data_IF_214192486000
#
_entry.id   IF_214192486000
#
_cell.length_a   1.000
_cell.length_b   1.000
_cell.length_c   1.000
_cell.angle_alpha   90.00
_cell.angle_beta   90.00
_cell.angle_gamma   90.00
#
_symmetry.space_group_name_H-M   'P 1'
#
loop_
_entity.id
_entity.type
_entity.pdbx_description
1 polymer ?
#
# COMPACT_ATOMS: atom_id res chain seq x y z
N UNK A 1 -25.65 3.26 -2.20
CA UNK A 1 -26.20 4.29 -1.71
C UNK A 1 -25.40 5.67 -1.70
N UNK A 2 -24.03 6.00 -0.98
CA UNK A 2 -23.81 7.41 -0.86
C UNK A 2 -23.94 7.52 -2.19
N UNK A 3 -23.16 6.88 -3.41
CA UNK A 3 -23.21 7.92 -4.59
C UNK A 3 -24.67 7.79 -5.25
N UNK A 4 -25.67 7.31 -4.93
CA UNK A 4 -27.31 7.79 -4.78
C UNK A 4 -27.16 9.64 -4.35
N UNK A 5 -27.19 9.30 -2.86
CA UNK A 5 -27.28 10.54 -2.25
C UNK A 5 -26.36 12.08 -3.10
N UNK A 6 -25.24 11.56 -3.52
CA UNK A 6 -24.45 11.98 -4.06
C UNK A 6 -24.91 12.86 -5.07
N UNK A 7 -25.60 11.95 -6.21
CA UNK A 7 -25.99 12.48 -7.31
C UNK A 7 -27.17 13.27 -7.22
N UNK A 8 -27.99 12.86 -6.63
CA UNK A 8 -29.61 13.61 -5.95
C UNK A 8 -28.73 14.95 -5.46
N UNK A 9 -28.61 14.72 -4.66
CA UNK A 9 -27.85 15.99 -4.28
C UNK A 9 -26.70 17.45 -5.23
N UNK A 10 -25.99 16.45 -6.65
CA UNK A 10 -25.88 16.90 -7.43
C UNK A 10 -26.85 16.81 -8.54
N UNK A 11 -27.99 17.33 -8.52
CA UNK A 11 -29.25 17.71 -9.80
C UNK A 11 -29.70 16.36 -10.15
N UNK A 12 -29.55 15.42 -10.35
CA UNK A 12 -29.97 14.14 -10.48
C UNK A 12 -31.54 13.52 -10.00
N UNK A 13 -32.56 13.44 -11.13
CA UNK A 13 -33.86 13.16 -10.46
C UNK A 13 -34.61 12.04 -10.40
N UNK A 14 -33.30 11.17 -11.36
CA UNK A 14 -34.07 10.01 -11.62
C UNK A 14 -32.61 8.78 -12.32
N UNK A 15 -32.82 8.29 -10.81
CA UNK A 15 -31.70 7.15 -10.45
C UNK A 15 -32.08 6.21 -10.39
N UNK A 16 -31.52 5.01 -10.80
CA UNK A 16 -31.98 3.70 -11.39
C UNK A 16 -29.84 2.83 -10.25
N UNK A 17 -30.44 1.93 -9.00
CA UNK A 17 -29.63 1.37 -8.63
C UNK A 17 -29.65 0.04 -9.22
N UNK A 18 -28.91 -0.79 -9.64
CA UNK A 18 -28.30 -2.31 -9.98
C UNK A 18 -28.22 -3.36 -9.33
N UNK A 19 -28.78 -4.68 -8.62
CA UNK A 19 -27.90 -5.48 -7.97
C UNK A 19 -28.26 -6.52 -8.51
N UNK A 20 -27.92 -8.08 -8.42
CA UNK A 20 -27.90 -9.32 -8.52
C UNK A 20 -29.45 -9.75 -7.70
N UNK A 21 -29.19 -8.70 -6.34
CA UNK A 21 -30.33 -9.16 -5.47
C UNK A 21 -31.49 -8.31 -5.30
N UNK A 22 -31.20 -7.44 -5.74
CA UNK A 22 -32.11 -5.98 -5.76
C UNK A 22 -32.39 -5.63 -4.33
N UNK A 23 -32.01 -6.14 -3.21
CA UNK A 23 -32.53 -5.68 -1.88
C UNK A 23 -32.33 -4.61 -1.45
N UNK A 24 -33.28 -4.29 -0.86
CA UNK A 24 -33.81 -2.76 -0.47
C UNK A 24 -34.25 -3.05 0.63
N UNK A 25 -33.40 -2.58 2.03
CA UNK A 25 -33.68 -2.57 3.78
C UNK A 25 -34.44 -1.47 3.77
N UNK A 26 -35.21 -1.38 4.87
CA UNK A 26 -36.49 -0.28 5.37
C UNK A 26 -35.30 0.94 5.53
N UNK A 27 -34.13 0.80 5.95
CA UNK A 27 -33.41 2.06 5.85
C UNK A 27 -33.09 2.66 4.84
N UNK A 28 -32.76 1.94 3.46
CA UNK A 28 -33.17 2.15 2.04
C UNK A 28 -34.27 2.93 1.77
N UNK A 29 -35.71 2.01 2.28
CA UNK A 29 -36.39 2.81 1.82
C UNK A 29 -37.10 4.03 2.67
N UNK A 30 -36.50 4.66 3.50
CA UNK A 30 -36.88 5.79 4.07
C UNK A 30 -35.53 6.70 3.49
N UNK A 31 -34.45 5.94 2.88
CA UNK A 31 -33.80 7.24 2.10
C UNK A 31 -34.36 7.84 0.60
N UNK A 32 -35.03 6.86 0.01
CA UNK A 32 -35.63 6.70 -0.95
C UNK A 32 -37.20 7.49 -1.00
N UNK A 33 -37.81 7.31 0.16
CA UNK A 33 -38.80 8.65 0.10
C UNK A 33 -38.33 9.78 1.30
N UNK A 34 -37.34 10.40 1.74
CA UNK A 34 -36.27 11.03 1.89
C UNK A 34 -35.82 11.73 0.84
N UNK A 35 -35.53 10.98 -0.23
CA UNK A 35 -35.08 11.65 -1.67
C UNK A 35 -36.53 12.00 -2.83
N UNK A 36 -37.91 11.32 -2.62
CA UNK A 36 -38.74 11.76 -3.16
C UNK A 36 -39.57 12.88 -2.93
N UNK A 37 -39.33 13.48 -1.79
CA UNK A 37 -39.78 14.28 -1.25
C UNK A 37 -39.21 15.52 -1.81
N UNK A 38 -37.76 15.83 -2.29
CA UNK A 38 -36.83 16.14 -3.28
C UNK A 38 -36.90 16.38 -4.42
N UNK A 39 -38.20 15.67 -5.04
CA UNK A 39 -38.78 15.35 -6.24
C UNK A 39 -36.99 14.45 -7.54
N UNK A 40 -36.26 13.27 -6.46
CA UNK A 40 -35.94 12.62 -6.96
C UNK A 40 -36.70 10.96 -6.62
N UNK A 41 -36.76 11.00 -8.44
CA UNK A 41 -36.96 9.16 -8.18
C UNK A 41 -36.06 8.37 -8.14
N UNK A 42 -36.02 7.26 -7.16
CA UNK A 42 -35.48 6.07 -7.11
C UNK A 42 -36.13 4.64 -7.47
N UNK A 43 -34.98 4.18 -8.32
CA UNK A 43 -35.58 2.92 -8.65
C UNK A 43 -34.16 1.59 -8.41
N UNK A 44 -34.96 1.08 -8.27
CA UNK A 44 -33.65 -0.64 -7.72
C UNK A 44 -34.36 -1.98 -8.02
N UNK A 45 -33.39 -2.39 -9.32
CA UNK A 45 -33.65 -3.47 -10.29
C UNK A 45 -32.60 -4.37 -10.08
N UNK A 46 -33.43 -5.49 -10.40
CA UNK A 46 -32.47 -6.86 -10.64
C UNK A 46 -31.58 -7.05 -11.60
N UNK A 47 -30.80 -6.83 -12.00
CA UNK A 47 -29.61 -6.71 -13.06
C UNK A 47 -28.03 -7.14 -12.99
N UNK A 48 -27.67 -8.58 -13.24
CA UNK A 48 -26.45 -9.16 -13.19
C UNK A 48 -25.71 -7.84 -14.78
N UNK A 49 -24.96 -7.20 -14.27
CA UNK A 49 -24.43 -6.40 -15.39
C UNK A 49 -23.10 -7.28 -16.11
N UNK A 50 -22.83 -8.74 -15.82
CA UNK A 50 -22.71 -9.89 -16.85
C UNK A 50 -23.69 -10.43 -17.96
N UNK A 51 -24.73 -10.19 -17.76
CA UNK A 51 -25.74 -10.95 -18.58
C UNK A 51 -25.78 -9.55 -19.64
N UNK A 52 -25.23 -9.98 -20.99
CA UNK A 52 -25.88 -8.93 -21.86
C UNK A 52 -27.05 -8.78 -22.27
N UNK A 53 -28.36 -9.54 -22.07
CA UNK A 53 -29.68 -10.08 -22.64
C UNK A 53 -30.28 -8.68 -20.98
N UNK A 54 -29.86 -9.37 -20.38
CA UNK A 54 -30.13 -8.66 -19.05
C UNK A 54 -29.96 -7.17 -18.73
N UNK A 55 -28.89 -6.45 -19.23
CA UNK A 55 -28.18 -5.43 -19.44
C UNK A 55 -28.93 -4.08 -20.83
N UNK A 56 -29.23 -5.38 -21.95
CA UNK A 56 -29.64 -4.89 -23.43
C UNK A 56 -31.05 -4.54 -22.86
N UNK A 57 -32.18 -5.49 -22.33
CA UNK A 57 -32.99 -5.18 -22.08
C UNK A 57 -33.63 -4.18 -20.77
N UNK A 58 -32.73 -4.18 -19.99
CA UNK A 58 -32.88 -2.69 -18.86
C UNK A 58 -32.68 -1.52 -19.41
N UNK A 59 -31.38 -1.43 -20.10
CA UNK A 59 -31.10 -0.11 -20.80
C UNK A 59 -32.48 0.29 -21.55
N UNK A 60 -32.58 -0.51 -22.38
CA UNK A 60 -34.22 0.04 -23.45
C UNK A 60 -34.78 0.35 -22.55
N UNK A 61 -35.29 -0.69 -21.17
CA UNK A 61 -36.70 0.64 -20.91
C UNK A 61 -36.22 1.13 -19.95
N UNK A 62 -35.04 1.28 -19.77
CA UNK A 62 -34.38 3.14 -19.27
C UNK A 62 -34.70 3.98 -19.79
N UNK A 63 -34.50 3.91 -21.23
CA UNK A 63 -34.18 4.84 -22.59
C UNK A 63 -36.27 5.38 -22.40
N UNK A 64 -36.99 4.41 -22.55
CA UNK A 64 -38.50 4.76 -22.72
C UNK A 64 -38.85 5.99 -22.19
N UNK A 65 -38.34 5.45 -20.70
CA UNK A 65 -38.52 6.68 -19.68
C UNK A 65 -37.57 8.33 -19.97
N UNK A 66 -36.35 7.87 -19.85
CA UNK A 66 -35.73 9.12 -20.09
C UNK A 66 -34.30 8.79 -21.01
N UNK A 67 -33.78 9.68 -21.41
CA UNK A 67 -32.35 9.69 -21.74
C UNK A 67 -31.54 9.42 -20.53
N UNK A 68 -30.67 8.97 -21.49
CA UNK A 68 -29.42 7.88 -20.43
C UNK A 68 -27.97 9.42 -20.52
N UNK A 69 -27.74 10.06 -19.24
CA UNK A 69 -26.96 10.78 -19.08
C UNK A 69 -25.52 10.49 -18.08
N UNK A 70 -25.76 8.99 -17.30
CA UNK A 70 -24.77 9.10 -16.67
C UNK A 70 -24.25 7.69 -16.24
N UNK A 71 -23.54 7.02 -16.40
CA UNK A 71 -23.37 5.25 -15.63
C UNK A 71 -22.01 5.78 -14.63
N UNK A 72 -22.43 4.97 -13.36
CA UNK A 72 -21.06 4.52 -12.98
C UNK A 72 -21.36 3.08 -12.54
N UNK A 73 -19.96 2.55 -12.76
CA UNK A 73 -19.75 1.43 -12.91
C UNK A 73 -18.99 1.17 -11.45
N UNK A 74 -20.39 0.25 -10.44
CA UNK A 74 -19.42 0.05 -9.19
C UNK A 74 -19.69 -1.46 -8.71
N UNK A 75 -19.88 -2.40 -9.84
CA UNK A 75 -19.99 -3.77 -9.35
C UNK A 75 -18.55 -4.29 -8.93
N UNK A 76 -18.33 -5.03 -7.93
CA UNK A 76 -17.50 -5.70 -7.56
C UNK A 76 -17.54 -7.36 -6.63
N UNK A 77 -16.75 -7.84 -6.69
CA UNK A 77 -16.48 -9.00 -5.66
C UNK A 77 -15.12 -8.93 -5.55
N UNK A 78 -14.80 -9.08 -4.20
CA UNK A 78 -13.43 -9.86 -3.70
C UNK A 78 -13.33 -11.13 -3.49
N UNK A 79 -12.37 -11.72 -3.59
CA UNK A 79 -12.08 -13.05 -3.19
C UNK A 79 -10.09 -13.48 -2.94
N UNK A 80 -9.55 -12.50 -1.72
CA UNK A 80 -8.30 -12.63 -1.87
C UNK A 80 -7.57 -13.95 -1.81
N UNK A 81 -6.34 -13.84 -2.79
CA UNK A 81 -5.71 -15.26 -2.74
C UNK A 81 -4.57 -15.15 -3.60
N UNK A 82 -3.18 -15.33 -3.03
CA UNK A 82 -1.88 -15.33 -3.72
C UNK A 82 -2.20 -16.01 -4.88
N UNK A 83 -1.09 -15.70 -6.06
CA UNK A 83 -1.48 -16.31 -7.05
C UNK A 83 -1.30 -17.50 -7.72
N UNK A 84 -1.04 -18.20 -6.69
CA UNK A 84 -0.62 -19.86 -6.38
C UNK A 84 -1.83 -20.63 -6.35
N UNK A 85 -2.49 -19.81 -5.46
CA UNK A 85 -3.76 -20.17 -4.73
C UNK A 85 -5.17 -20.27 -5.52
N UNK A 86 -5.27 -19.07 -7.01
CA UNK A 86 -6.37 -18.85 -7.41
C UNK A 86 -6.41 -19.90 -8.70
N UNK A 87 -7.87 -20.18 -8.63
CA UNK A 87 -8.02 -20.93 -10.42
C UNK A 87 -8.72 -20.38 -10.96
N UNK A 88 -8.76 -20.48 -12.14
CA UNK A 88 -9.82 -20.26 -13.19
C UNK A 88 -11.10 -19.35 -12.34
N UNK A 89 -11.80 -20.20 -12.00
CA UNK A 89 -13.39 -20.10 -11.15
C UNK A 89 -13.03 -18.75 -10.62
N UNK A 90 -12.21 -18.59 -9.54
CA UNK A 90 -11.77 -17.52 -8.46
C UNK A 90 -11.40 -16.56 -9.23
N UNK A 91 -10.54 -16.21 -10.19
CA UNK A 91 -10.15 -15.43 -11.23
C UNK A 91 -11.36 -14.62 -11.90
N UNK A 92 -12.40 -15.38 -12.60
CA UNK A 92 -12.95 -15.33 -13.27
C UNK A 92 -14.50 -14.57 -12.44
N UNK A 93 -14.40 -14.98 -11.35
CA UNK A 93 -15.82 -14.56 -10.70
C UNK A 93 -15.04 -12.84 -9.91
N UNK A 94 -14.05 -12.56 -9.74
CA UNK A 94 -13.23 -11.50 -9.75
C UNK A 94 -13.05 -10.26 -10.60
N UNK A 95 -12.71 -10.91 -12.04
CA UNK A 95 -13.02 -9.83 -13.11
C UNK A 95 -13.98 -9.57 -13.60
N UNK A 96 -15.29 -10.81 -13.66
CA UNK A 96 -16.57 -10.40 -14.55
C UNK A 96 -17.18 -9.39 -14.62
N UNK A 97 -17.49 -8.98 -12.78
CA UNK A 97 -18.19 -8.16 -12.84
C UNK A 97 -17.34 -6.79 -13.17
N UNK A 98 -16.29 -6.58 -13.19
CA UNK A 98 -15.86 -5.17 -13.31
C UNK A 98 -15.43 -5.45 -15.08
N UNK A 99 -14.88 -6.85 -15.44
CA UNK A 99 -14.07 -6.49 -16.84
C UNK A 99 -15.45 -6.40 -18.06
N UNK A 100 -16.61 -7.56 -17.57
CA UNK A 100 -17.35 -8.18 -18.54
C UNK A 100 -17.85 -6.97 -18.52
N UNK A 101 -18.71 -6.62 -16.98
CA UNK A 101 -19.64 -5.44 -16.76
C UNK A 101 -19.35 -3.84 -17.50
N UNK A 102 -18.13 -4.04 -17.97
CA UNK A 102 -17.64 -2.36 -18.07
C UNK A 102 -17.89 -2.52 -19.60
N UNK A 103 -17.49 -4.09 -20.00
CA UNK A 103 -17.53 -3.89 -21.31
C UNK A 103 -18.29 -3.49 -21.97
N UNK A 104 -19.67 -4.54 -21.51
CA UNK A 104 -21.29 -4.51 -21.81
C UNK A 104 -21.86 -3.15 -21.90
N UNK A 105 -21.38 -2.23 -20.83
CA UNK A 105 -21.86 -1.17 -20.35
C UNK A 105 -21.17 -0.27 -21.80
N UNK A 106 -20.50 -0.19 -21.94
CA UNK A 106 -19.68 0.51 -23.21
C UNK A 106 -20.03 0.46 -23.91
N UNK A 107 -20.60 -0.86 -24.65
CA UNK A 107 -20.43 -1.47 -25.86
C UNK A 107 -22.40 -0.80 -26.08
N UNK A 108 -23.33 -1.08 -25.25
CA UNK A 108 -24.43 -1.12 -25.25
C UNK A 108 -25.02 0.43 -25.09
N UNK A 109 -24.18 1.57 -24.78
CA UNK A 109 -24.12 2.90 -24.47
C UNK A 109 -23.39 4.05 -25.46
N UNK A 110 -23.01 3.35 -26.64
CA UNK A 110 -22.36 4.24 -27.13
C UNK A 110 -23.03 5.38 -28.13
N UNK A 111 -24.62 4.40 -28.35
CA UNK A 111 -25.44 5.43 -28.89
C UNK A 111 -26.14 6.51 -27.49
N UNK A 112 -25.58 6.60 -27.06
CA UNK A 112 -26.46 7.40 -25.84
C UNK A 112 -25.20 8.62 -25.67
N UNK A 113 -25.88 9.88 -25.61
CA UNK A 113 -25.00 11.24 -25.63
C UNK A 113 -24.82 11.13 -23.87
N UNK A 114 -23.98 10.50 -23.32
CA UNK A 114 -23.39 10.89 -21.99
C UNK A 114 -23.14 11.77 -21.51
N UNK A 115 -22.88 12.24 -20.50
CA UNK A 115 -22.47 12.89 -20.34
C UNK A 115 -21.31 12.39 -19.02
N UNK A 116 -21.44 11.64 -18.48
CA UNK A 116 -20.46 10.70 -17.43
C UNK A 116 -20.13 9.84 -17.40
N UNK A 117 -19.18 8.75 -17.85
CA UNK A 117 -18.95 7.17 -17.37
C UNK A 117 -17.97 7.08 -16.29
N UNK A 118 -18.21 6.71 -15.26
CA UNK A 118 -17.55 6.36 -14.43
C UNK A 118 -17.27 5.26 -13.68
N UNK A 119 -16.00 4.89 -13.28
CA UNK A 119 -15.92 3.53 -13.48
C UNK A 119 -14.98 3.38 -12.09
N UNK A 120 -15.30 2.96 -10.95
CA UNK A 120 -14.82 2.77 -9.90
C UNK A 120 -13.77 1.57 -9.86
N UNK A 121 -12.46 1.83 -10.10
CA UNK A 121 -11.42 1.49 -10.01
C UNK A 121 -10.80 1.20 -8.54
N UNK A 122 -9.29 0.71 -8.33
CA UNK A 122 -8.91 1.15 -6.98
C UNK A 122 -7.23 1.82 -6.51
N UNK A 123 -7.22 1.73 -5.86
CA UNK A 123 -5.64 2.55 -5.31
C UNK A 123 -4.46 1.52 -5.69
N UNK A 124 -4.84 0.22 -6.02
CA UNK A 124 -4.15 -0.87 -5.66
C UNK A 124 -3.48 -0.83 -7.13
N UNK A 125 -4.55 -0.54 -8.10
CA UNK A 125 -3.59 -0.09 -9.27
C UNK A 125 -2.39 0.18 -9.46
N UNK A 126 -2.04 1.38 -8.86
CA UNK A 126 -0.75 1.96 -8.36
C UNK A 126 0.38 0.64 -7.66
N UNK A 127 0.05 0.58 -7.21
CA UNK A 127 0.66 0.13 -5.65
C UNK A 127 0.59 -1.57 -5.20
N UNK A 128 0.03 -2.14 -6.20
CA UNK A 128 -0.81 -3.57 -5.83
C UNK A 128 -1.37 -3.54 -4.50
N UNK A 129 -1.70 -5.30 -4.44
CA UNK A 129 -2.40 -5.28 -2.94
C UNK A 129 -1.74 -6.96 -2.47
N UNK A 130 -0.92 -7.22 -1.23
CA UNK A 130 -0.78 -8.58 -1.56
C UNK A 130 -2.82 -9.88 -1.33
N UNK A 131 -2.45 -10.96 -2.14
CA UNK A 131 -3.61 -11.72 -2.47
C UNK A 131 -4.76 -11.11 -3.32
N UNK A 132 -4.36 -10.02 -3.98
CA UNK A 132 -5.47 -9.37 -4.39
C UNK A 132 -5.20 -9.20 -6.25
N UNK A 133 -4.26 -9.87 -6.81
CA UNK A 133 -3.80 -9.62 -8.72
C UNK A 133 -4.59 -9.64 -9.35
N UNK A 134 -5.79 -11.09 -9.54
CA UNK A 134 -7.28 -10.55 -9.77
C UNK A 134 -7.84 -9.34 -10.06
N UNK A 135 -8.00 -8.65 -8.69
CA UNK A 135 -8.80 -7.57 -8.41
C UNK A 135 -7.95 -6.56 -9.05
N UNK A 136 -6.44 -6.46 -8.64
CA UNK A 136 -6.03 -5.32 -9.21
C UNK A 136 -5.74 -5.32 -11.00
N UNK A 137 -5.65 -6.34 -11.38
CA UNK A 137 -5.83 -6.67 -13.04
C UNK A 137 -7.44 -6.13 -13.09
N UNK A 138 -8.62 -6.56 -12.78
CA UNK A 138 -9.34 -5.71 -13.41
C UNK A 138 -10.07 -4.70 -13.11
N UNK A 139 -9.08 -3.81 -12.25
CA UNK A 139 -9.18 -2.43 -11.97
C UNK A 139 -8.41 -1.83 -12.98
N UNK A 140 -7.64 -2.35 -13.34
CA UNK A 140 -5.97 -1.97 -14.23
C UNK A 140 -7.04 -2.21 -15.67
N UNK A 141 -7.79 -2.83 -16.08
CA UNK A 141 -8.95 -2.90 -17.31
C UNK A 141 -9.52 -1.75 -17.23
N UNK A 142 -9.98 -1.29 -15.86
CA UNK A 142 -11.41 -0.42 -16.10
C UNK A 142 -10.54 0.94 -16.19
N UNK A 143 -9.52 1.21 -16.27
CA UNK A 143 -8.47 2.19 -16.45
C UNK A 143 -8.39 1.89 -17.86
N UNK A 144 -7.83 1.48 -18.13
CA UNK A 144 -7.76 1.17 -19.81
C UNK A 144 -9.29 1.40 -20.55
N UNK A 145 -9.90 0.97 -20.05
CA UNK A 145 -11.20 1.45 -20.87
C UNK A 145 -11.84 2.70 -20.86
N UNK A 146 -11.16 3.43 -19.72
CA UNK A 146 -11.74 5.17 -19.42
C UNK A 146 -10.74 5.77 -20.34
N UNK A 147 -9.43 5.21 -20.36
CA UNK A 147 -9.10 6.08 -21.61
C UNK A 147 -8.86 5.59 -23.19
N UNK A 148 -9.40 4.36 -23.66
CA UNK A 148 -10.06 3.83 -24.40
C UNK A 148 -11.22 4.72 -25.04
N UNK A 149 -12.33 4.98 -23.89
CA UNK A 149 -13.00 6.27 -24.20
C UNK A 149 -12.84 7.27 -24.78
N UNK A 150 -12.15 8.09 -23.97
CA UNK A 150 -11.70 9.38 -23.94
C UNK A 150 -11.12 9.36 -25.70
N UNK A 151 -10.11 8.34 -25.81
CA UNK A 151 -9.61 8.40 -27.32
C UNK A 151 -10.40 8.58 -28.70
N UNK A 152 -11.51 8.09 -28.05
CA UNK A 152 -12.87 7.71 -28.75
C UNK A 152 -14.00 9.07 -29.43
N UNK A 153 -13.55 10.43 -27.93
CA UNK A 153 -14.06 11.55 -27.61
C UNK A 153 -15.71 11.01 -26.68
N UNK A 154 -15.49 10.37 -26.09
CA UNK A 154 -16.40 9.88 -25.59
C UNK A 154 -16.28 9.81 -23.69
N UNK A 155 -17.09 10.32 -22.64
CA UNK A 155 -16.50 10.81 -21.85
C UNK A 155 -16.48 9.83 -21.00
N UNK A 156 -15.23 9.36 -20.07
CA UNK A 156 -15.01 8.28 -18.69
C UNK A 156 -14.46 9.20 -17.80
N UNK A 157 -14.08 8.55 -16.51
CA UNK A 157 -13.10 8.98 -15.12
C UNK A 157 -13.11 7.53 -14.61
N UNK A 158 -11.96 6.70 -14.67
CA UNK A 158 -11.97 6.04 -13.81
C UNK A 158 -11.12 6.08 -12.24
N UNK A 159 -12.08 6.11 -11.11
CA UNK A 159 -11.42 6.42 -9.72
C UNK A 159 -10.97 5.62 -9.27
N UNK A 160 -9.41 5.32 -8.99
CA UNK A 160 -9.24 4.83 -8.00
C UNK A 160 -8.85 5.37 -6.97
N UNK A 161 -9.95 4.56 -6.09
CA UNK A 161 -10.64 4.56 -4.41
C UNK A 161 -9.31 4.11 -3.80
N UNK A 162 -8.52 4.93 -2.70
CA UNK A 162 -8.40 4.52 -1.47
C UNK A 162 -9.36 3.66 -0.78
N UNK A 163 -8.56 3.63 0.81
CA UNK A 163 -9.57 2.76 1.65
C UNK A 163 -10.81 3.95 2.48
N UNK A 164 -12.17 3.29 1.99
CA UNK A 164 -12.94 4.07 2.26
C UNK A 164 -13.86 3.22 3.71
N UNK A 165 -13.71 4.49 4.90
CA UNK A 165 -13.52 3.82 6.06
C UNK A 165 -15.47 3.71 6.49
N UNK A 166 -16.39 4.26 6.20
CA UNK A 166 -17.52 4.99 6.90
C UNK A 166 -18.59 3.48 6.14
N UNK A 167 -18.66 3.18 4.81
CA UNK A 167 -19.47 2.69 4.13
C UNK A 167 -18.56 1.30 3.38
N UNK A 168 -18.89 0.88 2.56
CA UNK A 168 -19.03 -0.12 1.43
C UNK A 168 -18.10 -1.60 2.91
N UNK A 169 -17.01 -2.24 2.05
CA UNK A 169 -16.39 -3.18 1.96
C UNK A 169 -15.83 -3.07 3.51
N UNK A 170 -14.73 -2.20 3.91
CA UNK A 170 -14.04 -2.42 4.99
C UNK A 170 -14.60 -1.52 6.19
N UNK A 171 -15.70 -0.97 6.31
CA UNK A 171 -16.76 -0.49 7.06
C UNK A 171 -17.96 -1.87 7.43
N UNK A 172 -17.59 -2.76 6.63
CA UNK A 172 -18.53 -4.32 6.94
C UNK A 172 -17.35 -6.06 7.26
N UNK A 173 -16.23 -5.40 7.00
CA UNK A 173 -15.00 -5.97 7.75
C UNK A 173 -13.91 -5.12 8.67
N UNK A 174 -14.13 -4.80 10.12
CA UNK A 174 -13.39 -4.57 10.76
C UNK A 174 -12.30 -5.13 10.93
N UNK A 175 -11.80 -6.01 11.06
CA UNK A 175 -10.37 -6.91 11.37
C UNK A 175 -9.96 -6.43 10.05
N UNK A 176 -10.39 -6.24 8.77
CA UNK A 176 -9.61 -5.95 7.87
C UNK A 176 -8.83 -4.28 7.91
N UNK A 177 -9.71 -3.43 8.56
CA UNK A 177 -9.78 -2.17 8.71
C UNK A 177 -8.70 -1.71 9.66
N UNK A 178 -9.04 -2.50 10.95
CA UNK A 178 -8.09 -2.64 11.95
C UNK A 178 -6.63 -3.24 11.56
N UNK A 179 -6.50 -3.71 10.53
CA UNK A 179 -5.14 -4.54 10.18
C UNK A 179 -4.22 -3.27 9.26
N UNK A 180 -5.47 -2.30 8.53
CA UNK A 180 -4.72 -1.22 7.43
C UNK A 180 -4.51 -0.19 8.14
N UNK A 181 -5.07 -0.11 9.19
CA UNK A 181 -5.26 1.05 10.01
C UNK A 181 -3.69 0.65 11.13
N UNK A 182 -3.31 -0.38 11.56
CA UNK A 182 -2.18 -0.82 11.85
C UNK A 182 -0.32 -0.88 10.88
N UNK A 183 -1.27 -0.80 9.93
CA UNK A 183 0.47 -0.94 9.13
C UNK A 183 0.41 0.25 8.32
N UNK A 184 -0.68 0.90 7.89
CA UNK A 184 -0.58 2.01 6.50
C UNK A 184 -1.07 3.54 7.95
N UNK A 185 -1.18 3.64 9.18
CA UNK A 185 -2.37 4.92 9.94
C UNK A 185 -3.52 5.09 9.49
N UNK A 186 -3.67 6.01 9.89
CA UNK A 186 -5.34 6.63 9.39
C UNK A 186 -5.20 7.00 8.21
N UNK A 187 -5.14 5.95 7.06
CA UNK A 187 -5.25 5.82 5.91
C UNK A 187 -6.66 6.10 5.06
N UNK A 188 -7.52 6.22 5.70
CA UNK A 188 -9.07 6.17 5.41
C UNK A 188 -9.76 7.05 4.94
N UNK A 189 -10.31 7.09 4.36
CA UNK A 189 -11.69 8.80 3.92
C UNK A 189 -12.84 8.27 3.91
N UNK A 190 -14.09 9.42 4.30
CA UNK A 190 -15.13 9.28 4.09
C UNK A 190 -15.36 8.71 2.93
N UNK A 191 -16.61 8.59 2.41
CA UNK A 191 -17.37 8.11 1.47
C UNK A 191 -17.65 9.52 0.68
N UNK A 192 -18.41 10.43 1.80
CA UNK A 192 -18.88 11.85 1.27
C UNK A 192 -17.69 12.18 1.05
N UNK A 193 -16.58 12.55 1.39
CA UNK A 193 -15.36 13.36 1.07
C UNK A 193 -14.62 12.94 0.08
N UNK A 194 -14.81 11.29 -0.56
CA UNK A 194 -14.13 11.49 -1.51
C UNK A 194 -15.19 11.42 -3.18
N UNK A 195 -16.25 11.51 -2.44
CA UNK A 195 -17.62 11.77 -3.57
C UNK A 195 -17.55 13.28 -3.81
N UNK A 196 -17.07 14.03 -2.87
CA UNK A 196 -16.97 15.58 -3.15
C UNK A 196 -15.57 15.94 -3.33
N UNK A 197 -14.32 15.46 -3.65
CA UNK A 197 -13.29 15.27 -4.80
C UNK A 197 -13.87 14.84 -5.90
N UNK A 198 -14.55 13.64 -5.78
CA UNK A 198 -14.79 13.21 -7.46
C UNK A 198 -15.48 14.42 -8.07
N UNK A 199 -16.89 14.99 -7.71
CA UNK A 199 -17.53 16.09 -8.05
C UNK A 199 -16.12 17.51 -8.81
N UNK A 200 -15.12 17.39 -7.82
CA UNK A 200 -14.36 18.50 -8.43
C UNK A 200 -13.48 18.30 -9.65
N UNK A 201 -12.96 17.05 -9.33
CA UNK A 201 -12.52 16.55 -11.01
C UNK A 201 -13.47 16.47 -11.78
N UNK A 202 -14.41 15.83 -11.66
CA UNK A 202 -15.64 16.02 -13.11
C UNK A 202 -15.72 17.20 -13.41
N UNK A 203 -16.14 18.30 -12.70
CA UNK A 203 -16.55 20.04 -13.36
C UNK A 203 -14.89 20.28 -13.63
N UNK A 204 -13.77 19.86 -13.93
CA UNK A 204 -12.86 20.02 -14.09
C UNK A 204 -12.06 19.09 -15.37
N UNK A 205 -12.94 18.54 -15.75
CA UNK A 205 -12.60 17.28 -16.47
C UNK A 205 -12.32 17.58 -17.95
N UNK A 206 -11.15 17.77 -18.56
CA UNK A 206 -10.94 18.33 -19.99
C UNK A 206 -10.74 16.79 -21.24
N UNK A 207 -11.56 16.03 -20.87
CA UNK A 207 -11.74 14.81 -21.40
C UNK A 207 -10.51 14.46 -22.54
N UNK A 208 -9.54 14.64 -21.68
CA UNK A 208 -8.13 14.45 -22.64
C UNK A 208 -7.21 13.24 -21.56
N UNK A 209 -7.09 11.94 -22.65
CA UNK A 209 -6.73 10.88 -22.70
C UNK A 209 -6.42 10.22 -21.05
N UNK A 210 -4.67 10.79 -20.47
CA UNK A 210 -4.36 10.70 -19.82
C UNK A 210 -4.82 11.18 -18.40
N UNK A 211 -6.06 12.39 -18.46
CA UNK A 211 -6.47 12.19 -17.08
C UNK A 211 -7.67 11.50 -16.65
N UNK A 212 -7.99 10.57 -18.01
CA UNK A 212 -9.05 9.15 -17.90
C UNK A 212 -9.18 8.75 -16.30
N UNK A 213 -7.81 8.64 -15.88
CA UNK A 213 -7.63 8.20 -13.99
C UNK A 213 -6.79 9.00 -13.28
N UNK A 214 -7.68 9.08 -12.14
CA UNK A 214 -7.61 9.37 -10.97
C UNK A 214 -7.74 8.56 -9.98
N UNK A 215 -6.84 8.85 -8.83
CA UNK A 215 -6.71 8.52 -7.41
C UNK A 215 -6.92 9.24 -6.48
N UNK A 216 -8.47 8.88 -5.51
CA UNK A 216 -8.65 9.46 -4.79
C UNK A 216 -8.48 8.23 -3.23
N UNK A 217 -7.74 8.83 -2.43
CA UNK A 217 -7.89 8.53 -1.33
C UNK A 217 -6.86 9.23 -0.30
N UNK A 218 -6.30 8.89 1.09
CA UNK A 218 -5.69 8.69 2.21
C UNK A 218 -4.77 7.86 1.45
N UNK A 219 -2.91 8.43 1.95
CA UNK A 219 -2.40 7.38 1.81
C UNK A 219 -0.70 7.55 2.71
N UNK A 220 -0.47 6.90 3.79
CA UNK A 220 0.73 6.98 4.46
C UNK A 220 1.81 7.01 3.78
N UNK A 221 2.50 7.68 3.31
CA UNK A 221 3.24 7.78 2.01
C UNK A 221 4.80 7.57 2.68
N UNK A 222 4.92 7.88 3.59
CA UNK A 222 6.20 7.69 4.62
C UNK A 222 6.29 5.71 5.16
N UNK A 223 4.95 5.72 5.94
CA UNK A 223 5.17 4.11 6.53
C UNK A 223 5.20 3.20 5.24
N UNK A 224 4.34 3.76 4.06
CA UNK A 224 4.13 2.84 3.27
C UNK A 224 5.77 2.76 2.51
N UNK A 225 6.22 3.69 2.43
CA UNK A 225 7.87 3.80 1.96
C UNK A 225 8.98 2.32 2.99
N UNK A 226 8.50 2.31 4.05
CA UNK A 226 9.19 1.85 4.56
C UNK A 226 8.58 0.80 4.86
N UNK A 227 7.84 0.06 4.36
CA UNK A 227 7.26 -1.46 3.90
C UNK A 227 6.98 -1.95 2.80
N UNK A 228 7.33 -0.92 2.10
CA UNK A 228 6.70 -1.78 0.66
C UNK A 228 7.87 -1.12 -0.58
N UNK A 229 8.62 -2.95 -0.80
CA UNK A 229 10.20 -1.83 -1.89
C UNK A 229 9.41 -1.43 -3.12
N UNK A 230 8.53 -1.54 -3.48
CA UNK A 230 7.84 -0.79 -4.86
C UNK A 230 8.17 0.40 -4.64
N UNK A 231 7.64 1.65 -3.70
CA UNK A 231 7.76 2.91 -3.30
C UNK A 231 9.63 3.53 -3.56
N UNK A 232 10.57 2.60 -3.23
CA UNK A 232 11.81 2.85 -3.68
C UNK A 232 12.12 3.31 -5.29
N UNK A 233 11.11 2.75 -6.29
CA UNK A 233 11.62 2.87 -7.32
C UNK A 233 11.20 4.15 -7.60
N UNK A 234 12.05 4.75 -8.86
CA UNK A 234 12.26 5.85 -9.23
C UNK A 234 11.02 6.34 -9.82
N UNK A 235 9.75 5.69 -10.20
CA UNK A 235 8.97 6.26 -10.56
C UNK A 235 7.81 7.08 -9.09
N UNK A 236 7.97 6.54 -7.67
CA UNK A 236 7.43 6.99 -6.84
C UNK A 236 8.32 7.90 -6.19
N UNK A 237 9.80 8.29 -6.40
CA UNK A 237 10.63 9.65 -6.09
C UNK A 237 10.12 10.49 -5.18
N UNK A 238 9.42 11.43 -6.81
CA UNK A 238 8.33 12.85 -5.99
C UNK A 238 7.82 12.94 -5.14
N UNK A 239 6.65 11.64 -5.06
CA UNK A 239 5.40 11.46 -3.94
C UNK A 239 6.48 11.07 -2.47
N UNK A 240 7.16 10.58 -2.36
CA UNK A 240 7.98 10.17 -1.32
C UNK A 240 8.55 11.07 -0.79
N UNK A 241 9.81 11.77 -1.72
CA UNK A 241 10.51 13.20 -1.33
C UNK A 241 9.68 14.37 -0.52
N UNK A 242 8.44 14.23 -1.68
CA UNK A 242 7.40 15.65 -0.68
C UNK A 242 6.89 14.98 0.94
N UNK A 243 6.57 13.32 0.48
CA UNK A 243 6.19 13.05 2.49
C UNK A 243 7.19 13.42 3.27
N UNK A 244 8.43 13.01 3.15
CA UNK A 244 9.49 12.62 3.84
C UNK A 244 10.30 14.22 4.15
N UNK A 245 9.62 15.18 3.35
CA UNK A 245 9.89 16.46 3.66
C UNK A 245 9.15 17.42 4.49
N UNK A 246 7.75 16.81 4.54
CA UNK A 246 6.97 17.07 5.73
C UNK A 246 7.33 16.24 7.07
N UNK A 247 8.07 14.97 7.27
CA UNK A 247 8.33 14.66 8.61
C UNK A 247 9.50 14.53 8.85
N UNK A 248 10.46 15.74 8.50
CA UNK A 248 11.55 15.70 8.71
C UNK A 248 12.16 17.01 9.92
N UNK A 249 10.99 16.85 10.36
CA UNK A 249 11.21 16.69 12.38
C UNK A 249 10.44 15.84 13.04
N UNK A 250 10.18 14.78 12.87
CA UNK A 250 9.87 13.61 13.37
C UNK A 250 10.09 11.99 13.51
N UNK A 251 11.44 11.78 12.50
CA UNK A 251 11.29 9.83 11.59
C UNK A 251 12.32 9.42 11.99
N UNK A 252 13.87 9.93 12.63
CA UNK A 252 14.77 9.57 13.05
C UNK A 252 15.03 9.56 14.31
N UNK A 253 14.93 8.80 15.28
CA UNK A 253 15.47 8.96 16.37
C UNK A 253 17.14 9.42 16.56
N UNK A 254 17.70 10.38 16.48
CA UNK A 254 18.82 10.22 16.99
C UNK A 254 19.21 9.70 18.42
N UNK A 255 19.70 8.00 18.39
CA UNK A 255 20.13 7.58 19.86
C UNK A 255 21.16 8.29 20.46
N UNK A 256 22.18 9.29 19.99
CA UNK A 256 22.88 9.58 20.26
C UNK A 256 22.53 11.31 21.17
N UNK A 257 21.67 11.62 20.35
CA UNK A 257 21.18 12.53 20.96
C UNK A 257 19.89 12.60 22.41
N UNK A 258 19.46 11.15 22.91
CA UNK A 258 18.63 10.79 23.50
C UNK A 258 19.49 10.43 24.90
N UNK A 259 21.28 9.76 24.55
CA UNK A 259 21.93 9.62 25.63
C UNK A 259 23.12 10.33 25.85
N UNK A 260 23.11 11.09 25.05
CA UNK A 260 24.19 12.30 25.27
C UNK A 260 24.60 12.51 26.88
N UNK A 261 23.69 13.27 27.29
CA UNK A 261 23.43 13.71 28.94
C UNK A 261 22.89 12.71 29.89
N UNK A 262 23.25 11.09 29.75
CA UNK A 262 22.81 10.23 30.32
C UNK A 262 23.90 9.14 30.72
N UNK A 263 23.93 9.06 32.14
CA UNK A 263 25.34 8.15 32.50
C UNK A 263 24.84 6.60 31.69
N UNK A 264 25.56 5.73 32.27
CA UNK A 264 26.15 4.51 31.06
C UNK A 264 24.94 3.53 31.58
N UNK A 265 24.51 3.38 32.75
CA UNK A 265 23.46 2.34 33.18
C UNK A 265 21.98 2.85 32.81
N UNK A 266 21.46 4.28 32.36
CA UNK A 266 20.52 4.87 32.15
C UNK A 266 20.34 4.94 30.24
N UNK A 267 21.36 5.20 29.70
CA UNK A 267 21.85 5.57 28.49
C UNK A 267 21.73 4.03 27.68
N UNK A 268 22.11 2.37 28.61
CA UNK A 268 22.09 1.43 28.50
C UNK A 268 20.86 0.76 28.78
N UNK A 269 19.77 1.48 29.13
CA UNK A 269 18.82 1.25 29.29
C UNK A 269 17.68 1.92 28.83
N UNK A 270 17.77 2.92 27.95
CA UNK A 270 16.93 3.44 26.96
C UNK A 270 17.61 2.75 25.77
N UNK A 271 18.63 2.30 25.57
CA UNK A 271 18.96 1.27 24.38
C UNK A 271 18.15 -0.08 24.11
N UNK A 272 18.17 -0.53 25.26
CA UNK A 272 17.85 -2.04 25.65
C UNK A 272 16.01 -1.84 25.29
N UNK A 273 15.54 -0.80 25.95
CA UNK A 273 14.02 -0.73 25.60
C UNK A 273 13.92 -0.28 24.00
N UNK A 274 14.37 0.15 23.28
CA UNK A 274 14.37 0.42 21.96
C UNK A 274 14.46 -0.85 20.95
N UNK A 275 15.57 -1.45 21.27
CA UNK A 275 15.65 -3.35 21.16
C UNK A 275 14.60 -3.67 21.21
N UNK A 276 13.96 -3.78 22.18
CA UNK A 276 13.05 -4.49 22.66
C UNK A 276 11.68 -4.50 21.78
N UNK A 277 11.46 -2.76 21.07
CA UNK A 277 10.53 -2.36 20.25
C UNK A 277 10.55 -3.21 19.12
N UNK A 278 11.74 -3.10 18.81
CA UNK A 278 12.41 -3.37 17.33
C UNK A 278 11.81 -5.05 17.44
N UNK A 279 13.12 -5.78 18.49
CA UNK A 279 12.62 -6.93 18.25
C UNK A 279 10.95 -7.75 18.85
N UNK A 280 9.86 -7.32 19.33
CA UNK A 280 9.07 -7.29 19.51
C UNK A 280 8.14 -7.18 18.29
N UNK A 281 8.73 -6.09 17.37
CA UNK A 281 8.13 -6.24 16.09
C UNK A 281 8.17 -7.22 15.46
N UNK A 282 9.57 -7.58 15.35
CA UNK A 282 9.86 -9.09 14.83
C UNK A 282 9.20 -10.47 14.92
N UNK A 283 9.39 -10.25 16.62
CA UNK A 283 8.51 -11.68 17.03
C UNK A 283 7.08 -11.76 17.34
N UNK A 284 6.66 -10.43 16.66
CA UNK A 284 5.07 -10.10 17.11
C UNK A 284 4.60 -10.14 17.96
N UNK A 285 5.49 -9.82 19.37
CA UNK A 285 5.21 -10.01 20.59
C UNK A 285 5.02 -8.32 20.93
N UNK A 286 4.64 -8.08 22.21
CA UNK A 286 4.18 -6.75 22.96
C UNK A 286 6.16 -6.51 23.30
N UNK A 287 6.81 -5.53 23.38
CA UNK A 287 8.13 -4.96 23.79
C UNK A 287 7.97 -5.45 25.23
N UNK A 288 7.11 -5.20 26.14
CA UNK A 288 7.32 -5.78 27.66
C UNK A 288 7.29 -7.15 27.92
N UNK A 289 7.23 -8.00 26.96
CA UNK A 289 7.41 -9.42 27.02
C UNK A 289 8.49 -10.10 26.65
N UNK A 290 9.39 -8.66 26.31
CA UNK A 290 10.52 -9.20 25.96
C UNK A 290 11.73 -9.14 27.14
N UNK A 291 12.01 -10.78 27.54
CA UNK A 291 13.01 -10.26 28.86
C UNK A 291 14.54 -9.68 28.23
N UNK A 292 14.72 -8.86 29.35
CA UNK A 292 16.42 -8.37 29.30
C UNK A 292 17.16 -8.96 29.24
N UNK A 293 17.25 -10.32 30.00
CA UNK A 293 18.23 -11.24 30.60
C UNK A 293 17.78 -12.50 30.10
N UNK A 294 16.94 -12.65 29.42
CA UNK A 294 17.02 -14.04 28.77
C UNK A 294 17.59 -14.32 27.10
N UNK A 295 18.10 -15.25 26.80
CA UNK A 295 18.74 -15.30 25.45
C UNK A 295 17.57 -14.90 24.67
N UNK A 296 18.19 -14.09 23.42
CA UNK A 296 17.24 -14.28 22.18
C UNK A 296 16.75 -15.50 21.46
N UNK A 297 17.44 -16.20 21.18
CA UNK A 297 17.52 -17.41 20.57
C UNK A 297 16.15 -18.04 21.34
N UNK A 298 16.03 -18.49 22.77
CA UNK A 298 14.94 -18.87 23.26
C UNK A 298 13.99 -18.14 23.21
N UNK A 299 13.16 -16.61 22.29
CA UNK A 299 12.22 -16.02 22.01
C UNK A 299 11.67 -16.56 20.37
N UNK A 300 12.57 -17.43 19.89
CA UNK A 300 12.68 -17.87 18.72
C UNK A 300 13.21 -16.92 17.70
N UNK A 301 14.44 -16.35 17.47
CA UNK A 301 14.82 -15.62 16.74
C UNK A 301 15.78 -16.48 15.92
N UNK A 302 15.89 -16.12 14.49
CA UNK A 302 17.11 -17.36 13.64
C UNK A 302 17.34 -16.18 13.11
N UNK A 303 18.57 -16.67 12.19
CA UNK A 303 19.78 -15.78 11.62
C UNK A 303 19.31 -15.17 10.89
N UNK A 304 18.15 -15.20 10.08
CA UNK A 304 17.36 -14.35 8.80
C UNK A 304 16.56 -13.25 9.64
N UNK A 305 16.00 -13.48 11.20
CA UNK A 305 15.64 -12.22 12.03
C UNK A 305 16.76 -11.86 12.64
N UNK A 306 17.61 -11.90 12.84
CA UNK A 306 19.23 -11.33 12.73
C UNK A 306 19.56 -10.40 12.43
N UNK A 307 19.26 -10.49 10.86
CA UNK A 307 19.64 -9.54 9.28
C UNK A 307 18.06 -8.73 9.60
N UNK A 308 17.27 -8.95 9.64
CA UNK A 308 15.60 -7.93 9.49
C UNK A 308 16.29 -7.23 11.04
N UNK A 309 16.71 -7.37 11.91
CA UNK A 309 16.99 -6.13 13.39
C UNK A 309 18.13 -5.29 13.08
N UNK A 310 19.29 -6.25 12.36
CA UNK A 310 20.47 -4.85 11.80
C UNK A 310 20.04 -4.39 11.03
N UNK A 311 19.08 -4.12 9.86
CA UNK A 311 18.37 -3.10 9.24
C UNK A 311 17.67 -2.29 9.64
N UNK A 312 16.38 -2.82 10.49
CA UNK A 312 15.31 -2.57 11.54
C UNK A 312 16.77 -1.11 12.64
N UNK A 313 17.08 -1.40 13.18
CA UNK A 313 18.55 -0.80 14.51
C UNK A 313 19.18 0.44 13.17
N UNK A 314 19.60 -0.10 12.01
CA UNK A 314 20.38 0.89 10.96
C UNK A 314 19.40 2.30 10.58
N UNK A 315 18.47 1.54 10.06
CA UNK A 315 17.15 2.20 9.25
C UNK A 315 16.44 3.50 10.27
N UNK A 316 16.29 2.90 11.44
CA UNK A 316 15.50 3.60 12.46
C UNK A 316 16.28 4.82 13.54
N UNK A 317 17.85 4.14 13.25
CA UNK A 317 18.40 4.56 14.67
C UNK A 317 20.00 5.20 14.36
N UNK A 318 20.01 4.94 12.69
CA UNK A 318 21.40 5.41 11.56
C UNK A 318 22.49 4.74 12.73
N UNK A 319 22.17 3.64 12.99
CA UNK A 319 23.51 2.89 13.41
C UNK A 319 23.69 1.67 13.12
N UNK A 320 25.07 2.08 12.83
CA UNK A 320 25.65 0.46 11.65
C UNK A 320 26.22 -0.36 12.78
N UNK A 321 25.29 -1.72 12.89
CA UNK A 321 26.10 -2.54 13.81
C UNK A 321 26.33 -3.64 13.67
N UNK A 322 27.59 -5.16 13.79
CA UNK A 322 27.74 -5.76 13.44
C UNK A 322 26.86 -6.91 13.26
N UNK A 323 26.88 -8.25 12.43
CA UNK A 323 25.94 -9.39 12.44
C UNK A 323 26.19 -9.85 13.96
N UNK A 324 24.62 -9.99 14.33
CA UNK A 324 25.09 -10.16 15.73
C UNK A 324 25.27 -12.00 15.73
N UNK A 325 26.18 -12.58 16.08
CA UNK A 325 26.05 -14.04 16.01
C UNK A 325 24.99 -14.24 17.29
N UNK A 326 23.36 -14.81 16.63
CA UNK A 326 22.21 -15.04 17.36
C UNK A 326 22.57 -16.69 18.51
N UNK A 327 23.39 -17.04 17.73
CA UNK A 327 23.85 -18.37 18.13
C UNK A 327 25.17 -18.68 19.76
N UNK A 328 24.78 -17.46 20.56
CA UNK A 328 26.00 -17.24 21.27
C UNK A 328 25.71 -16.86 23.05
N UNK A 329 23.87 -17.16 23.12
CA UNK A 329 23.31 -16.92 24.37
C UNK A 329 23.12 -15.53 24.55
N UNK A 330 23.60 -14.66 23.89
CA UNK A 330 22.88 -12.83 24.02
C UNK A 330 22.05 -12.73 24.54
N UNK A 331 21.45 -11.85 25.56
CA UNK A 331 20.34 -11.19 25.69
C UNK A 331 20.73 -10.26 25.42
N UNK A 332 19.66 -9.41 25.49
CA UNK A 332 18.92 -7.91 25.20
C UNK A 332 20.45 -7.11 25.56
N UNK A 333 20.51 -6.84 26.85
CA UNK A 333 21.09 -6.25 27.73
C UNK A 333 22.71 -5.52 27.60
N UNK A 334 23.28 -7.37 27.10
CA UNK A 334 24.59 -7.93 26.43
C UNK A 334 24.48 -6.98 24.84
N UNK A 335 23.50 -6.89 24.54
CA UNK A 335 23.68 -6.49 22.88
C UNK A 335 23.53 -4.67 22.87
N UNK A 336 22.57 -4.23 24.20
CA UNK A 336 22.07 -3.14 24.21
C UNK A 336 23.45 -2.26 24.66
N UNK A 337 24.22 -3.04 25.44
CA UNK A 337 25.95 -2.49 26.19
C UNK A 337 26.93 -2.37 24.89
N UNK A 338 26.64 -3.50 24.12
CA UNK A 338 27.49 -3.63 22.83
C UNK A 338 27.68 -2.34 22.00
N UNK A 339 26.17 -1.90 21.61
CA UNK A 339 26.10 -0.75 20.50
C UNK A 339 26.27 0.94 22.09
N UNK A 340 25.83 0.53 22.95
CA UNK A 340 26.51 1.73 23.78
C UNK A 340 28.56 2.02 23.50
N UNK A 341 28.98 1.08 23.78
CA UNK A 341 30.21 0.97 24.30
C UNK A 341 30.51 1.36 22.45
N UNK A 342 29.61 0.82 21.20
CA UNK A 342 30.36 1.44 20.05
C UNK A 342 29.95 2.83 19.60
N UNK A 343 28.91 3.37 20.06
CA UNK A 343 28.48 4.68 20.02
C UNK A 343 29.60 5.53 20.96
N UNK A 344 29.65 5.13 22.11
CA UNK A 344 30.92 5.85 22.62
C UNK A 344 32.31 5.96 22.60
N UNK A 345 32.69 4.41 21.81
CA UNK A 345 33.98 4.56 20.92
C UNK A 345 33.82 5.34 19.99
N UNK A 346 32.75 5.65 19.16
CA UNK A 346 33.05 6.49 18.05
C UNK A 346 33.37 8.03 18.38
N UNK A 347 32.78 8.34 20.21
CA UNK A 347 33.10 9.94 19.81
C UNK A 347 34.39 10.19 20.63
N UNK A 348 35.21 8.67 21.00
CA UNK A 348 36.69 8.97 21.58
C UNK A 348 37.84 8.86 20.62
N UNK A 349 37.36 8.93 19.14
CA UNK A 349 38.42 9.30 18.03
C UNK A 349 38.91 8.21 17.42
N UNK A 350 38.98 7.25 18.01
CA UNK A 350 39.97 5.84 17.98
C UNK A 350 39.61 5.12 16.68
N UNK A 351 40.08 5.94 15.43
CA UNK A 351 39.84 5.45 14.34
C UNK A 351 41.63 4.50 14.03
N UNK A 352 41.65 3.35 14.76
CA UNK A 352 42.73 2.36 14.34
C UNK A 352 42.14 1.37 13.07
N UNK A 353 42.66 1.89 12.08
CA UNK A 353 42.51 0.99 10.19
C UNK A 353 41.85 -0.14 10.30
N UNK A 354 40.85 0.96 9.39
CA UNK A 354 39.96 -0.31 8.63
C UNK A 354 40.80 -1.65 8.23
N UNK A 355 41.09 -2.30 9.15
CA UNK A 355 41.51 -3.91 8.32
C UNK A 355 40.46 -5.20 8.70
N UNK A 356 38.81 -4.83 9.16
CA UNK A 356 38.30 -6.19 9.57
C UNK A 356 37.31 -6.09 8.28
N UNK A 357 36.85 -5.34 7.66
CA UNK A 357 36.01 -6.05 6.27
C UNK A 357 36.43 -6.43 5.15
N UNK A 358 37.54 -6.36 4.56
CA UNK A 358 38.32 -7.78 3.64
C UNK A 358 38.49 -8.69 4.26
N UNK A 359 39.23 -9.12 5.80
CA UNK A 359 39.58 -10.37 6.55
C UNK A 359 38.19 -11.53 6.64
N UNK A 360 37.09 -10.62 6.85
CA UNK A 360 35.73 -10.99 7.38
C UNK A 360 35.12 -11.16 6.02
N UNK A 361 35.39 -10.89 4.76
CA UNK A 361 34.34 -11.34 3.53
C UNK A 361 35.82 -12.66 2.85
N UNK A 362 37.32 -12.56 3.21
CA UNK A 362 37.66 -13.73 2.90
C UNK A 362 37.96 -14.80 3.58
N UNK A 363 37.16 -14.51 5.30
CA UNK A 363 37.06 -15.68 5.71
C UNK A 363 35.54 -16.28 5.44
N UNK A 364 34.77 -15.60 4.84
CA UNK A 364 33.55 -16.38 5.01
C UNK A 364 33.72 -17.09 3.32
N UNK A 365 34.15 -16.90 2.29
CA UNK A 365 34.17 -17.47 1.37
C UNK A 365 35.62 -18.23 1.05
N UNK A 366 36.63 -18.67 1.92
CA UNK A 366 37.41 -19.10 1.51
C UNK A 366 37.64 -20.37 2.68
N UNK A 367 37.42 -21.61 1.96
CA UNK A 367 38.03 -22.91 2.98
C UNK A 367 39.25 -22.59 3.08
N UNK A 368 39.60 -23.08 4.79
CA UNK A 368 41.07 -22.66 5.75
C UNK A 368 41.98 -23.33 5.18
N UNK A 369 42.49 -23.91 3.74
CA UNK A 369 43.75 -24.38 3.29
C UNK A 369 44.49 -23.52 2.38
N UNK A 370 44.28 -21.98 2.52
CA UNK A 370 45.07 -20.94 1.64
C UNK A 370 46.39 -20.58 2.15
N UNK A 371 47.76 -20.81 1.16
CA UNK A 371 48.70 -20.18 1.70
C UNK A 371 48.96 -18.69 1.37
N UNK A 372 49.95 -18.50 2.27
CA UNK A 372 50.33 -16.77 2.25
C UNK A 372 50.56 -16.41 0.76
N UNK A 373 50.55 -17.32 -0.44
CA UNK A 373 50.72 -16.87 -1.38
C UNK A 373 49.46 -16.72 -2.38
N UNK A 374 48.75 -17.34 -2.12
CA UNK A 374 47.34 -17.51 -2.62
C UNK A 374 46.16 -16.44 -2.02
N UNK A 375 46.67 -15.93 -0.43
CA UNK A 375 46.03 -14.45 0.13
C UNK A 375 46.91 -13.48 -0.21
N UNK A 376 47.94 -13.44 -0.46
CA UNK A 376 48.04 -12.28 -1.28
C UNK A 376 47.56 -12.00 -2.80
N UNK A 377 47.34 -12.82 -3.30
CA UNK A 377 47.28 -12.98 -5.13
C UNK A 377 45.24 -12.55 -4.90
N UNK A 378 44.46 -12.29 -4.01
CA UNK A 378 43.35 -12.29 -3.68
C UNK A 378 43.26 -10.55 -3.31
N UNK A 379 43.98 -10.42 -2.68
CA UNK A 379 44.42 -9.12 -2.00
C UNK A 379 44.42 -8.16 -3.12
N UNK A 380 45.24 -8.39 -3.89
CA UNK A 380 46.27 -7.66 -5.21
C UNK A 380 44.71 -7.72 -6.55
N UNK A 381 43.73 -8.67 -6.74
CA UNK A 381 42.60 -8.67 -7.24
C UNK A 381 41.30 -7.07 -6.59
N UNK A 382 41.24 -7.70 -5.52
CA UNK A 382 40.62 -6.64 -4.74
C UNK A 382 40.68 -5.21 -5.09
N UNK A 383 42.27 -4.98 -5.13
CA UNK A 383 42.68 -3.72 -4.77
C UNK A 383 43.07 -3.00 -6.52
N UNK A 384 43.24 -3.81 -7.52
CA UNK A 384 42.82 -3.96 -9.23
C UNK A 384 41.77 -3.45 -9.25
N UNK A 385 40.61 -4.09 -8.88
CA UNK A 385 39.30 -4.00 -9.59
C UNK A 385 38.46 -2.79 -8.26
N UNK A 386 39.22 -2.32 -7.23
CA UNK A 386 38.49 -1.00 -7.05
C UNK A 386 38.69 0.31 -7.96
N UNK A 387 39.42 0.26 -8.62
CA UNK A 387 40.11 1.05 -9.84
C UNK A 387 38.74 1.00 -10.65
N UNK A 388 38.32 0.17 -11.15
CA UNK A 388 37.12 0.19 -11.92
C UNK A 388 36.07 0.75 -11.29
N UNK A 389 35.73 0.46 -10.25
CA UNK A 389 34.25 1.35 -9.65
C UNK A 389 34.47 2.87 -10.02
N UNK A 390 35.81 2.85 -9.57
CA UNK A 390 36.34 5.16 -9.71
C UNK A 390 35.87 5.52 -11.26
N UNK A 391 35.98 4.59 -12.14
CA UNK A 391 36.14 5.05 -13.64
C UNK A 391 35.37 4.71 -14.33
N UNK A 392 33.63 4.19 -13.50
CA UNK A 392 32.50 4.25 -14.11
C UNK A 392 31.57 4.99 -13.79
N UNK A 393 31.91 5.83 -12.26
CA UNK A 393 31.30 7.06 -11.51
C UNK A 393 31.98 8.45 -11.83
N UNK A 394 32.62 8.24 -12.91
CA UNK A 394 33.68 9.60 -13.66
C UNK A 394 33.06 9.65 -15.16
#
# INVERSE_FOLDING_TARGET
MEVCRWLADNGARRITLTSRSANVSEQHERLFEALADKGVTVSVLSCDVTDRSAVHSLLNELRQSAPIKSITHAAMVLDDGIIQQLDEQRFRKVLEPKVQGASLLDELTRQDELEQFILFSSATTMIGNPGQSHYVAANGYLEGLARARRRLGKPAIAVGWGAIGDVGFLARNTDVSDKLSRHLGEATIKAREGLDILKRVVEQDDGVEQNAVVHIGRFAWAAAHQSLSLLSKPLFREIVGRADGDNESDSATDIRSLIEDKTDPEANEIVAHLLAIEIGRILRLPAEDISHQRPLAEFGMDSLMGLELRMGIQKRFNLEIPLVSISGGTCLDDFAAQILQKIRKRENGDMAAEDSSHSVLAGQHVADDMDDAQKSAVRDILDTHHDKTVRILN
#
